data_IF_789110234103
#
_entry.id   IF_789110234103
#
_cell.length_a   1.000
_cell.length_b   1.000
_cell.length_c   1.000
_cell.angle_alpha   90.00
_cell.angle_beta   90.00
_cell.angle_gamma   90.00
#
_symmetry.space_group_name_H-M   'P 1'
#
loop_
_entity.id
_entity.type
_entity.pdbx_description
1 polymer ?
#
# COMPACT_ATOMS: atom_id res chain seq x y z
N UNK A 1 -6.47 1.32 -26.33
CA UNK A 1 -5.74 2.32 -25.58
C UNK A 1 -4.24 1.77 -25.27
N UNK A 2 -3.37 3.12 -25.11
CA UNK A 2 -2.12 2.38 -24.67
C UNK A 2 -1.87 3.74 -23.49
N UNK A 3 -1.78 2.80 -22.22
CA UNK A 3 -1.76 2.85 -21.19
C UNK A 3 -0.17 3.59 -20.02
N UNK A 4 0.16 4.35 -20.00
CA UNK A 4 1.16 4.63 -19.36
C UNK A 4 1.51 4.43 -17.69
N UNK A 5 1.65 3.46 -16.82
CA UNK A 5 1.47 3.36 -15.49
C UNK A 5 2.32 3.66 -14.93
N UNK A 6 2.89 4.78 -13.78
CA UNK A 6 3.93 5.18 -13.23
C UNK A 6 3.45 5.01 -11.74
N UNK A 7 4.74 4.02 -11.29
CA UNK A 7 4.92 3.69 -9.76
C UNK A 7 6.32 4.14 -9.02
N UNK A 8 6.18 4.06 -7.82
CA UNK A 8 7.97 4.30 -7.18
C UNK A 8 8.42 3.08 -6.75
N UNK A 9 6.90 1.95 -6.84
CA UNK A 9 7.87 0.62 -5.93
C UNK A 9 6.59 -0.82 -7.32
N UNK A 10 7.51 -1.65 -7.84
CA UNK A 10 7.30 -2.74 -8.18
C UNK A 10 7.70 -4.17 -7.86
N UNK A 11 7.59 -5.08 -8.84
CA UNK A 11 8.05 -6.43 -8.40
C UNK A 11 9.74 -6.26 -8.31
N UNK A 12 10.46 -6.70 -8.04
CA UNK A 12 10.32 -7.84 -7.16
C UNK A 12 9.37 -7.34 -5.94
N UNK A 13 9.53 -6.53 -5.32
CA UNK A 13 8.88 -5.84 -3.94
C UNK A 13 7.44 -6.49 -3.48
N UNK A 14 7.42 -7.16 -2.80
CA UNK A 14 6.49 -7.48 -2.17
C UNK A 14 5.13 -6.63 -1.22
N UNK A 15 4.42 -5.98 -1.87
CA UNK A 15 3.30 -5.13 -1.23
C UNK A 15 1.84 -5.03 -1.74
N UNK A 16 1.21 -4.14 -0.91
CA UNK A 16 0.02 -4.10 -1.51
C UNK A 16 0.02 -2.91 -2.84
N UNK A 17 0.87 -2.20 -2.68
CA UNK A 17 0.77 -0.98 -4.30
C UNK A 17 1.30 -1.98 -5.54
N UNK A 18 2.72 -2.69 -5.50
CA UNK A 18 2.95 -3.62 -6.48
C UNK A 18 1.93 -4.65 -7.52
N UNK A 19 1.21 -5.26 -6.31
CA UNK A 19 0.34 -5.90 -6.32
C UNK A 19 -1.29 -5.62 -7.32
N UNK A 20 -1.60 -4.39 -6.79
CA UNK A 20 -2.12 -3.77 -7.43
C UNK A 20 -2.14 -3.35 -8.61
N UNK A 21 -1.50 -2.10 -8.69
CA UNK A 21 -0.52 -1.66 -10.54
C UNK A 21 -0.45 -3.25 -11.19
N UNK A 22 0.14 -4.69 -10.61
CA UNK A 22 0.19 -5.90 -12.16
C UNK A 22 -0.93 -6.38 -12.23
N UNK A 23 -2.03 -6.33 -11.33
CA UNK A 23 -3.25 -7.10 -11.47
C UNK A 23 -4.01 -5.61 -12.18
N UNK A 24 -4.28 -4.43 -12.03
CA UNK A 24 -4.59 -3.60 -13.05
C UNK A 24 -3.87 -3.47 -14.44
N UNK A 25 -2.44 -3.62 -14.56
CA UNK A 25 -2.37 -3.72 -15.44
C UNK A 25 -2.54 -5.16 -16.35
N UNK A 26 -2.27 -5.77 -15.76
CA UNK A 26 -3.44 -7.30 -16.40
C UNK A 26 -4.50 -7.78 -16.79
N UNK A 27 -5.07 -6.91 -15.58
CA UNK A 27 -7.01 -7.01 -16.65
C UNK A 27 -6.92 -5.45 -17.46
N UNK A 28 -6.37 -4.73 -17.93
CA UNK A 28 -6.12 -3.92 -18.62
C UNK A 28 -5.79 -4.42 -20.13
N UNK A 29 -4.81 -5.13 -20.00
CA UNK A 29 -3.82 -6.03 -21.16
C UNK A 29 -4.65 -6.77 -21.41
N UNK A 30 -5.60 -7.90 -20.83
CA UNK A 30 -7.00 -8.59 -20.81
C UNK A 30 -8.15 -8.58 -21.61
N UNK A 31 -8.17 -6.76 -21.14
CA UNK A 31 -9.23 -6.26 -22.62
C UNK A 31 -8.96 -5.33 -23.94
N UNK A 32 -7.63 -5.71 -24.28
CA UNK A 32 -6.85 -5.69 -24.80
C UNK A 32 -6.27 -3.74 -25.17
N UNK A 33 -6.28 -3.48 -24.05
CA UNK A 33 -5.33 -2.26 -24.19
C UNK A 33 -4.10 -2.64 -23.70
N UNK A 34 -2.68 -1.97 -24.39
CA UNK A 34 -1.15 -1.32 -24.36
C UNK A 34 -1.27 -1.01 -22.94
N UNK A 35 -0.32 -1.81 -21.98
CA UNK A 35 0.22 -1.20 -20.63
C UNK A 35 1.54 -1.02 -20.61
N UNK A 36 2.29 -0.33 -20.00
CA UNK A 36 3.73 0.17 -20.10
C UNK A 36 3.87 0.39 -18.58
N UNK A 37 4.50 -0.05 -17.81
CA UNK A 37 4.93 0.10 -16.26
C UNK A 37 6.03 0.55 -16.66
N UNK A 38 6.38 1.72 -15.63
CA UNK A 38 7.33 2.54 -15.27
C UNK A 38 7.59 2.19 -13.89
N UNK A 39 8.83 1.81 -13.39
CA UNK A 39 8.81 1.25 -12.52
C UNK A 39 10.79 1.33 -12.22
N UNK A 40 11.13 1.58 -10.57
CA UNK A 40 12.43 1.55 -10.35
C UNK A 40 12.83 0.56 -10.48
N UNK A 41 14.62 0.69 -11.05
CA UNK A 41 15.57 -0.82 -10.59
C UNK A 41 15.32 -1.30 -8.98
N UNK A 42 14.78 -1.83 -8.92
CA UNK A 42 14.88 -2.39 -7.04
C UNK A 42 15.77 -3.92 -6.98
N UNK A 43 16.29 -4.21 -6.24
CA UNK A 43 17.16 -5.15 -6.18
C UNK A 43 16.56 -6.23 -6.34
N UNK A 44 16.71 -7.33 -7.05
CA UNK A 44 16.71 -8.59 -7.67
C UNK A 44 15.44 -8.33 -9.10
N UNK A 45 15.35 -7.43 -9.23
CA UNK A 45 14.63 -7.00 -10.85
C UNK A 45 14.93 -8.16 -11.69
N UNK A 46 14.39 -8.16 -12.88
CA UNK A 46 13.96 -8.94 -13.80
C UNK A 46 13.41 -8.23 -14.69
N UNK A 47 14.04 -8.56 -15.88
CA UNK A 47 13.56 -7.79 -17.45
C UNK A 47 12.50 -8.19 -17.24
N UNK A 48 11.48 -7.66 -18.11
CA UNK A 48 10.03 -7.32 -18.08
C UNK A 48 9.64 -7.51 -19.43
N UNK A 49 8.75 -7.95 -20.11
CA UNK A 49 7.95 -7.25 -21.08
C UNK A 49 6.96 -5.95 -20.90
N UNK A 50 7.13 -5.15 -21.75
CA UNK A 50 6.15 -3.86 -21.33
C UNK A 50 6.27 -3.11 -19.68
N UNK A 51 7.51 -3.68 -19.55
CA UNK A 51 8.50 -2.60 -18.18
C UNK A 51 9.20 -1.83 -18.32
N UNK A 52 9.45 -0.51 -18.24
CA UNK A 52 10.60 0.42 -18.41
C UNK A 52 11.05 0.72 -16.80
N UNK A 53 12.23 -0.15 -16.66
CA UNK A 53 13.07 0.18 -15.60
C UNK A 53 13.87 1.33 -15.71
N UNK A 54 13.56 1.95 -14.69
CA UNK A 54 14.60 3.53 -14.47
C UNK A 54 15.71 3.72 -13.43
N UNK A 55 16.40 3.97 -13.12
CA UNK A 55 17.46 4.37 -12.00
C UNK A 55 16.69 4.36 -11.28
N UNK A 56 17.68 4.08 -9.65
CA UNK A 56 17.38 4.23 -8.39
C UNK A 56 18.39 5.43 -7.83
N UNK A 57 17.99 6.21 -7.67
CA UNK A 57 18.92 7.38 -7.08
C UNK A 57 19.30 6.99 -5.44
N UNK A 58 18.86 6.35 -4.91
CA UNK A 58 18.71 6.15 -3.01
C UNK A 58 17.69 4.66 -2.85
N UNK A 59 17.96 4.24 -2.24
CA UNK A 59 17.26 2.56 -2.02
C UNK A 59 17.26 2.37 0.01
N UNK A 60 16.35 2.62 0.53
CA UNK A 60 16.29 3.04 1.76
C UNK A 60 15.90 0.70 2.37
N UNK A 61 16.38 -0.03 1.73
CA UNK A 61 16.90 -1.22 2.23
C UNK A 61 15.96 -1.85 3.12
N UNK A 62 16.16 -1.13 4.65
CA UNK A 62 15.49 -1.29 5.51
C UNK A 62 13.76 -1.31 5.42
N UNK A 63 13.33 0.30 4.96
CA UNK A 63 12.05 0.54 5.07
C UNK A 63 11.67 0.13 3.57
N UNK A 64 12.08 -0.36 2.61
CA UNK A 64 11.53 -0.45 1.60
C UNK A 64 11.18 0.28 0.45
N UNK A 65 11.63 1.75 1.02
CA UNK A 65 11.50 2.81 0.14
C UNK A 65 12.73 3.27 -0.85
N UNK A 66 12.15 3.39 -1.70
CA UNK A 66 12.94 3.56 -2.94
C UNK A 66 12.79 4.71 -4.21
N UNK A 67 14.06 5.61 -4.17
CA UNK A 67 13.37 7.13 -4.72
C UNK A 67 14.26 7.08 -6.44
N UNK A 68 13.55 6.85 -6.81
CA UNK A 68 13.98 6.95 -8.00
C UNK A 68 14.55 8.02 -8.77
N UNK A 69 14.98 7.77 -10.02
CA UNK A 69 15.21 8.80 -10.42
C UNK A 69 14.40 9.41 -11.79
N UNK A 70 13.65 10.53 -11.21
CA UNK A 70 12.38 11.06 -11.78
C UNK A 70 12.61 11.61 -13.25
N UNK A 71 13.98 11.85 -13.11
CA UNK A 71 14.19 12.80 -14.78
C UNK A 71 14.77 11.70 -15.54
N UNK A 72 14.77 10.26 -15.03
CA UNK A 72 15.47 9.28 -15.98
C UNK A 72 15.11 9.28 -17.96
N UNK A 73 15.96 9.64 -18.45
CA UNK A 73 15.98 9.34 -20.22
C UNK A 73 15.09 8.74 -20.67
N UNK A 74 15.13 7.79 -19.84
CA UNK A 74 14.58 5.95 -20.51
C UNK A 74 13.03 6.25 -20.28
N UNK A 75 12.63 7.51 -19.21
CA UNK A 75 11.09 7.74 -19.03
C UNK A 75 10.47 8.66 -20.51
N UNK A 76 10.76 9.50 -20.66
CA UNK A 76 11.06 10.38 -21.42
C UNK A 76 11.32 9.95 -22.90
N UNK A 77 12.07 9.21 -23.39
CA UNK A 77 12.39 8.39 -24.19
C UNK A 77 11.13 7.44 -24.74
N UNK A 78 10.59 6.75 -23.91
CA UNK A 78 9.66 5.74 -23.97
C UNK A 78 8.49 6.88 -24.37
N UNK A 79 7.83 8.09 -24.11
CA UNK A 79 7.06 9.13 -24.38
C UNK A 79 7.13 9.40 -25.51
N UNK A 80 8.39 9.60 -26.03
CA UNK A 80 8.46 10.82 -27.19
C UNK A 80 8.56 9.41 -28.28
N UNK A 81 8.51 7.81 -28.37
CA UNK A 81 8.51 7.18 -29.34
C UNK A 81 6.79 6.01 -29.26
N UNK A 82 6.37 5.95 -27.97
CA UNK A 82 5.56 5.89 -28.07
C UNK A 82 3.95 6.58 -27.50
N UNK A 83 2.91 6.48 -28.03
CA UNK A 83 1.99 7.91 -28.09
C UNK A 83 1.04 6.72 -26.94
N UNK A 84 0.99 7.90 -25.78
CA UNK A 84 0.18 7.21 -24.12
C UNK A 84 -1.04 7.87 -24.61
N UNK A 85 -2.40 7.38 -24.66
CA UNK A 85 -3.92 7.77 -24.67
C UNK A 85 -3.91 8.41 -23.15
N UNK A 86 -3.10 7.69 -21.94
CA UNK A 86 -3.54 8.00 -20.88
C UNK A 86 -2.16 7.71 -19.80
N UNK A 87 -1.87 9.05 -18.80
CA UNK A 87 -1.44 8.32 -17.88
C UNK A 87 -1.43 8.04 -16.19
N UNK A 88 -1.34 7.05 -15.75
CA UNK A 88 -1.75 6.40 -14.65
C UNK A 88 -0.99 6.39 -13.49
N UNK A 89 -0.88 7.13 -12.70
CA UNK A 89 0.36 7.38 -11.21
C UNK A 89 -0.23 6.88 -10.23
N UNK A 90 0.20 6.01 -9.62
CA UNK A 90 0.02 5.54 -7.85
C UNK A 90 0.90 5.94 -6.96
N UNK A 91 1.61 6.93 -7.05
CA UNK A 91 2.06 7.43 -6.19
C UNK A 91 2.60 9.07 -6.37
N UNK A 92 2.04 9.75 -5.36
CA UNK A 92 2.21 11.29 -5.64
C UNK A 92 3.11 12.03 -5.58
N UNK A 93 4.57 11.44 -4.92
CA UNK A 93 5.63 12.21 -4.38
C UNK A 93 6.51 11.22 -5.50
N UNK A 94 7.54 11.93 -6.01
CA UNK A 94 9.03 11.61 -6.58
C UNK A 94 8.26 11.32 -7.86
N UNK A 95 8.04 10.17 -8.42
CA UNK A 95 6.79 9.58 -10.33
C UNK A 95 6.30 10.55 -9.92
N UNK A 96 5.28 11.08 -9.14
CA UNK A 96 4.36 12.21 -9.13
C UNK A 96 4.74 12.92 -10.05
N UNK A 97 5.94 13.94 -9.21
CA UNK A 97 6.23 15.19 -10.20
C UNK A 97 5.79 14.48 -11.59
N UNK A 98 7.05 13.46 -12.15
CA UNK A 98 7.28 13.07 -13.75
C UNK A 98 6.06 13.27 -13.91
N UNK A 99 5.11 12.68 -13.54
CA UNK A 99 3.36 11.95 -14.12
C UNK A 99 2.81 13.17 -14.56
N UNK A 100 2.93 14.08 -13.65
CA UNK A 100 2.35 16.08 -14.22
C UNK A 100 3.13 16.47 -15.15
N UNK A 101 4.14 16.13 -15.36
CA UNK A 101 4.84 16.79 -16.21
C UNK A 101 5.15 16.32 -17.47
N UNK A 102 4.80 15.26 -17.76
CA UNK A 102 4.69 14.69 -18.72
C UNK A 102 3.33 14.91 -19.12
N UNK A 103 2.34 14.66 -18.32
CA UNK A 103 0.74 14.93 -19.01
C UNK A 103 0.73 16.34 -19.29
N UNK A 104 1.58 17.49 -18.97
CA UNK A 104 1.61 18.60 -19.60
C UNK A 104 2.11 18.76 -20.77
N UNK A 105 3.34 18.25 -20.79
CA UNK A 105 3.91 18.84 -21.84
C UNK A 105 3.42 18.08 -23.03
N UNK A 106 3.11 16.67 -22.95
CA UNK A 106 2.57 15.52 -23.88
C UNK A 106 0.85 15.94 -24.15
N UNK A 107 0.69 16.81 -23.34
CA UNK A 107 -1.36 16.89 -23.32
C UNK A 107 -2.29 15.40 -23.24
N UNK A 108 -1.56 15.08 -22.42
CA UNK A 108 -2.00 13.30 -21.85
C UNK A 108 -2.81 13.62 -20.36
N UNK A 109 -4.53 12.95 -20.63
CA UNK A 109 -4.85 13.12 -19.33
C UNK A 109 -4.09 12.19 -18.08
N UNK A 110 -4.20 12.71 -16.75
CA UNK A 110 -3.55 12.20 -15.81
C UNK A 110 -4.52 11.86 -14.89
N UNK A 111 -4.33 10.28 -14.98
CA UNK A 111 -5.13 9.52 -13.56
C UNK A 111 -4.51 8.94 -12.33
N UNK A 112 -5.11 9.31 -11.16
CA UNK A 112 -4.05 8.91 -10.15
C UNK A 112 -5.06 7.92 -9.24
N UNK A 113 -4.09 6.51 -8.74
CA UNK A 113 -4.93 5.66 -7.66
C UNK A 113 -4.24 6.54 -6.15
N UNK A 114 -5.08 6.86 -5.14
CA UNK A 114 -5.10 6.92 -4.22
C UNK A 114 -4.79 5.61 -3.28
N UNK A 115 -3.39 5.19 -2.98
CA UNK A 115 -3.44 3.96 -2.46
C UNK A 115 -3.43 3.88 -0.48
N UNK A 116 -2.65 5.09 -0.72
CA UNK A 116 -2.03 5.02 1.11
C UNK A 116 -2.26 6.43 1.53
N UNK A 117 -2.68 6.15 2.56
CA UNK A 117 -2.90 7.64 3.88
C UNK A 117 -1.43 8.26 4.48
N UNK A 118 -0.91 8.99 3.66
CA UNK A 118 0.42 9.27 3.82
C UNK A 118 0.37 10.49 5.13
N UNK A 119 -0.70 10.71 5.53
CA UNK A 119 -0.68 10.91 6.97
C UNK A 119 -0.53 10.28 8.05
N UNK A 120 -0.84 8.86 7.82
CA UNK A 120 -0.69 7.68 8.59
C UNK A 120 0.78 7.40 8.60
N UNK A 121 1.53 7.54 7.68
CA UNK A 121 2.88 6.76 7.48
C UNK A 121 4.09 7.82 7.84
N UNK A 122 3.88 9.21 8.72
CA UNK A 122 4.92 9.59 8.51
C UNK A 122 5.66 9.46 10.17
N UNK A 123 5.07 8.32 10.78
CA UNK A 123 5.92 7.50 11.97
C UNK A 123 6.82 7.07 11.49
N UNK A 124 6.74 6.75 10.63
CA UNK A 124 8.23 6.34 9.53
C UNK A 124 9.73 6.95 9.79
N UNK A 125 9.28 8.13 9.47
CA UNK A 125 10.39 9.28 9.79
C UNK A 125 10.33 9.53 11.21
N UNK A 126 11.80 9.20 11.35
CA UNK A 126 12.39 9.24 13.09
C UNK A 126 12.35 10.82 13.56
N UNK A 127 12.77 11.84 12.69
CA UNK A 127 12.46 13.24 13.00
C UNK A 127 11.28 13.58 13.39
N UNK A 128 9.83 12.98 12.71
CA UNK A 128 8.88 12.87 12.77
C UNK A 128 7.98 12.40 14.25
N UNK A 129 8.52 10.99 14.38
CA UNK A 129 8.37 10.74 15.51
C UNK A 129 9.19 11.13 17.29
N UNK A 130 9.98 11.77 16.96
CA UNK A 130 11.01 12.66 17.90
C UNK A 130 10.17 13.80 18.18
N UNK A 131 9.44 14.57 16.82
CA UNK A 131 8.95 15.42 17.27
C UNK A 131 6.98 15.36 17.79
N UNK A 132 6.44 13.85 17.43
CA UNK A 132 5.26 13.97 17.87
C UNK A 132 5.24 13.22 19.30
N UNK A 133 6.47 13.12 19.78
CA UNK A 133 6.86 12.80 21.06
C UNK A 133 7.18 14.11 22.06
N UNK A 134 7.45 14.84 21.39
CA UNK A 134 7.50 16.71 21.86
C UNK A 134 6.34 17.02 22.89
N UNK A 135 7.15 18.29 23.67
CA UNK A 135 5.76 18.85 23.98
C UNK A 135 6.07 20.29 23.30
N UNK A 136 4.81 20.93 23.99
CA UNK A 136 5.01 22.55 23.47
C UNK A 136 4.65 22.63 21.75
N UNK A 137 5.58 23.82 21.52
CA UNK A 137 5.45 24.27 19.78
C UNK A 137 5.66 22.93 18.79
N UNK A 138 6.66 22.26 19.53
CA UNK A 138 7.09 20.84 18.71
C UNK A 138 6.58 19.95 18.40
N UNK A 139 5.35 19.52 19.36
CA UNK A 139 3.99 18.36 19.55
C UNK A 139 3.57 19.00 17.90
N UNK A 140 3.17 20.69 18.37
CA UNK A 140 2.29 20.86 17.53
C UNK A 140 2.11 21.42 16.05
N UNK A 141 3.70 21.55 16.10
CA UNK A 141 4.63 21.65 14.75
C UNK A 141 4.23 19.77 13.48
N UNK A 142 4.73 18.91 14.73
CA UNK A 142 4.31 17.71 13.71
C UNK A 142 2.53 17.05 13.59
N UNK A 143 1.94 17.87 15.13
CA UNK A 143 0.30 17.91 14.45
C UNK A 143 -0.20 18.43 13.09
N UNK A 144 0.85 19.88 12.94
CA UNK A 144 0.39 19.77 12.33
C UNK A 144 0.65 19.58 10.60
N UNK A 145 2.10 18.82 10.40
CA UNK A 145 2.05 18.33 9.10
C UNK A 145 1.16 17.36 9.25
N UNK A 146 1.26 16.72 9.96
CA UNK A 146 0.12 15.42 9.55
C UNK A 146 -1.74 15.93 9.31
N UNK A 147 -1.77 17.26 9.93
CA UNK A 147 -3.40 16.97 9.78
C UNK A 147 -3.86 18.56 8.78
N UNK A 148 -2.79 19.12 8.46
CA UNK A 148 -2.87 20.35 7.10
C UNK A 148 -1.75 19.89 6.25
N UNK A 149 -0.55 20.10 6.35
CA UNK A 149 0.75 19.71 5.03
C UNK A 149 0.42 18.88 4.55
N UNK A 150 0.43 17.62 5.16
CA UNK A 150 0.59 16.62 3.98
C UNK A 150 -0.68 16.75 3.56
N UNK A 151 -2.08 16.27 4.18
CA UNK A 151 -3.23 16.71 3.24
C UNK A 151 -3.29 17.79 2.14
N UNK A 152 -2.68 18.74 2.77
CA UNK A 152 -2.98 20.52 1.34
C UNK A 152 -1.87 19.61 0.24
N UNK A 153 -0.84 18.88 0.81
CA UNK A 153 0.08 18.50 -0.57
C UNK A 153 -0.82 17.78 -1.36
N UNK A 154 -1.40 16.68 -1.05
CA UNK A 154 -2.05 16.02 -1.70
C UNK A 154 -3.00 16.22 -2.41
N UNK A 155 -4.00 17.19 -1.84
CA UNK A 155 -4.79 17.68 -3.03
C UNK A 155 -4.62 19.09 -3.57
N UNK A 156 -3.32 19.47 -3.71
CA UNK A 156 -3.01 20.10 -4.60
C UNK A 156 -2.52 18.84 -6.01
N UNK A 157 -1.70 17.87 -5.39
CA UNK A 157 -1.52 16.99 -6.59
C UNK A 157 -2.48 16.31 -7.00
N UNK A 158 -3.41 16.23 -6.16
CA UNK A 158 -4.82 15.41 -6.98
C UNK A 158 -5.58 16.75 -8.01
N UNK A 159 -5.54 17.96 -7.56
CA UNK A 159 -6.08 18.93 -8.40
C UNK A 159 -5.58 19.07 -9.80
N UNK A 160 -4.50 18.54 -9.93
CA UNK A 160 -3.64 18.11 -11.16
C UNK A 160 -3.93 16.89 -12.00
N UNK A 161 -4.92 16.42 -11.22
CA UNK A 161 -5.28 14.65 -12.23
C UNK A 161 -6.85 15.20 -12.54
N UNK A 162 -6.98 14.21 -14.00
CA UNK A 162 -8.05 14.15 -14.68
C UNK A 162 -9.00 13.58 -13.60
N UNK A 163 -8.93 12.52 -13.00
CA UNK A 163 -9.61 11.61 -12.19
C UNK A 163 -8.65 11.05 -10.88
N UNK A 164 -9.60 10.63 -9.84
CA UNK A 164 -8.57 9.97 -8.50
C UNK A 164 -9.30 8.94 -8.56
N UNK A 165 -8.85 8.06 -8.20
CA UNK A 165 -9.37 6.24 -8.18
C UNK A 165 -8.87 6.32 -6.55
N UNK A 166 -10.10 5.40 -5.77
CA UNK A 166 -10.07 5.32 -4.30
C UNK A 166 -10.36 3.58 -4.20
N UNK A 167 -9.93 2.95 -3.68
CA UNK A 167 -9.80 1.92 -3.06
C UNK A 167 -11.44 1.57 -2.41
N UNK A 168 -12.01 2.28 -1.81
CA UNK A 168 -13.58 2.55 -0.86
C UNK A 168 -14.45 3.56 -1.19
N UNK A 169 -15.39 3.78 -1.12
CA UNK A 169 -16.64 4.72 -1.04
C UNK A 169 -16.55 5.05 0.38
N UNK A 170 -15.95 4.54 1.64
CA UNK A 170 -15.30 5.47 2.85
C UNK A 170 -14.27 6.15 2.28
N UNK A 171 -13.46 5.96 1.46
CA UNK A 171 -12.42 6.72 1.12
C UNK A 171 -12.46 7.43 0.11
N UNK A 172 -13.66 7.71 -0.55
CA UNK A 172 -14.15 8.67 -1.61
C UNK A 172 -14.87 9.93 -0.90
N UNK A 173 -15.52 9.33 0.33
CA UNK A 173 -16.36 10.17 1.10
C UNK A 173 -15.01 11.36 1.86
N UNK A 174 -14.32 10.65 2.81
CA UNK A 174 -13.28 11.21 3.43
C UNK A 174 -12.25 12.12 2.08
N UNK A 175 -12.18 11.59 1.28
CA UNK A 175 -11.72 12.74 0.21
C UNK A 175 -12.39 14.33 0.18
N UNK A 176 -13.80 13.72 -0.31
CA UNK A 176 -14.98 14.74 -0.34
C UNK A 176 -14.60 15.60 0.78
N UNK A 177 -14.63 14.76 1.74
CA UNK A 177 -14.85 15.74 3.21
C UNK A 177 -13.41 17.05 3.26
N UNK A 178 -12.76 16.17 3.27
CA UNK A 178 -11.43 16.77 3.04
C UNK A 178 -11.00 17.81 1.59
N UNK A 179 -12.39 18.48 1.10
CA UNK A 179 -12.79 19.16 0.21
C UNK A 179 -11.41 18.94 -1.47
N UNK A 180 -11.20 18.00 -1.77
CA UNK A 180 -10.52 17.47 -3.12
C UNK A 180 -12.17 17.76 -4.00
N UNK A 181 -11.77 18.60 -4.95
CA UNK A 181 -12.58 18.78 -6.15
C UNK A 181 -12.57 17.68 -7.24
N UNK A 182 -11.56 17.80 -7.97
CA UNK A 182 -10.65 16.10 -8.65
C UNK A 182 -11.97 15.18 -8.69
N UNK A 183 -12.51 14.91 -9.55
CA UNK A 183 -13.58 13.44 -9.83
C UNK A 183 -13.19 12.56 -9.12
N UNK A 184 -13.58 11.53 -8.20
CA UNK A 184 -13.35 10.72 -7.59
C UNK A 184 -14.43 9.16 -7.85
N UNK A 185 -13.58 8.14 -8.47
CA UNK A 185 -13.97 7.20 -8.65
C UNK A 185 -13.69 5.71 -7.58
N UNK A 186 -14.32 5.20 -7.47
CA UNK A 186 -14.17 4.17 -6.61
C UNK A 186 -13.81 2.70 -7.23
N UNK A 187 -12.27 2.43 -7.28
CA UNK A 187 -11.96 1.26 -7.96
C UNK A 187 -10.91 0.47 -6.79
N UNK A 188 -11.72 -0.83 -6.77
CA UNK A 188 -11.16 -1.56 -5.61
C UNK A 188 -10.09 -2.46 -6.05
N UNK A 189 -9.04 -2.57 -5.29
CA UNK A 189 -7.81 -3.63 -5.99
C UNK A 189 -8.56 -4.61 -5.94
N UNK A 190 -8.65 -5.61 -7.53
CA UNK A 190 -8.88 -6.80 -7.97
C UNK A 190 -8.06 -7.83 -7.19
N UNK A 191 -9.27 -9.03 -7.36
CA UNK A 191 -8.27 -10.11 -6.36
C UNK A 191 -8.17 -11.29 -7.51
N UNK A 192 -7.45 -12.13 -8.23
CA UNK A 192 -7.72 -12.91 -8.79
C UNK A 192 -8.51 -14.43 -8.72
N UNK A 193 -9.03 -14.86 -9.53
CA UNK A 193 -9.84 -16.30 -9.36
C UNK A 193 -9.58 -17.43 -8.29
N UNK A 194 -8.27 -17.67 -8.47
CA UNK A 194 -7.49 -18.36 -7.85
C UNK A 194 -6.99 -18.24 -6.46
N UNK A 195 -7.55 -16.85 -6.05
CA UNK A 195 -7.61 -16.63 -4.38
C UNK A 195 -8.95 -17.44 -3.76
N UNK A 196 -10.28 -18.03 -4.67
CA UNK A 196 -11.45 -18.41 -4.07
C UNK A 196 -11.13 -19.58 -4.29
N UNK A 197 -10.26 -20.34 -4.98
CA UNK A 197 -10.52 -21.96 -5.19
C UNK A 197 -10.20 -22.55 -3.84
N UNK A 198 -11.14 -23.30 -3.67
CA UNK A 198 -11.03 -24.40 -2.23
C UNK A 198 -10.51 -25.15 -2.66
N UNK A 199 -9.35 -25.72 -1.31
CA UNK A 199 -8.40 -26.23 -1.33
C UNK A 199 -9.04 -27.69 -0.13
N UNK A 200 -9.86 -28.32 -0.14
CA UNK A 200 -9.98 -28.83 1.50
C UNK A 200 -8.77 -29.84 1.87
N UNK A 201 -8.17 -30.07 0.67
CA UNK A 201 -6.96 -31.15 1.69
C UNK A 201 -5.78 -30.30 2.61
N UNK A 202 -5.63 -28.99 1.71
CA UNK A 202 -5.08 -27.85 2.34
C UNK A 202 -5.90 -27.21 3.43
N UNK A 203 -6.46 -26.91 3.51
CA UNK A 203 -7.41 -26.70 4.49
C UNK A 203 -6.98 -27.48 5.89
N UNK A 204 -7.15 -28.91 5.67
CA UNK A 204 -7.51 -30.00 6.52
C UNK A 204 -5.79 -29.97 7.16
N UNK A 205 -5.24 -29.83 6.41
CA UNK A 205 -3.57 -29.87 6.98
C UNK A 205 -3.02 -28.82 7.62
N UNK A 206 -3.51 -27.21 7.11
CA UNK A 206 -3.29 -25.95 8.02
C UNK A 206 -4.63 -26.31 9.59
N UNK A 207 -5.21 -26.94 9.37
CA UNK A 207 -6.26 -26.80 10.39
C UNK A 207 -5.21 -27.78 11.36
N UNK A 208 -5.23 -28.95 11.00
CA UNK A 208 -4.20 -30.14 12.04
C UNK A 208 -2.95 -29.43 12.40
N UNK A 209 -2.35 -28.34 11.63
CA UNK A 209 -0.98 -27.91 12.43
C UNK A 209 -0.98 -27.06 13.24
N UNK A 210 -2.23 -25.85 13.28
CA UNK A 210 -2.73 -25.23 13.97
C UNK A 210 -3.25 -25.03 15.23
N UNK A 211 -4.13 -25.96 15.08
CA UNK A 211 -5.23 -26.45 16.09
C UNK A 211 -4.74 -27.64 16.88
N UNK A 212 -5.49 -27.37 18.12
CA UNK A 212 -4.52 -28.49 19.23
C UNK A 212 -6.08 -29.09 19.60
N UNK A 213 -7.06 -29.18 18.67
CA UNK A 213 -8.77 -29.62 19.32
C UNK A 213 -9.45 -28.55 19.60
N UNK A 214 -9.17 -27.45 19.15
CA UNK A 214 -9.80 -26.17 19.24
C UNK A 214 -10.65 -26.36 18.19
N UNK A 215 -12.07 -25.74 18.58
CA UNK A 215 -12.95 -25.63 16.89
C UNK A 215 -12.46 -24.83 16.12
N UNK A 216 -12.07 -23.02 16.23
CA UNK A 216 -11.89 -22.20 15.94
C UNK A 216 -10.19 -21.70 15.24
N UNK A 217 -10.28 -21.61 14.22
CA UNK A 217 -8.90 -21.33 13.66
C UNK A 217 -9.13 -19.80 12.69
N UNK A 218 -8.78 -18.71 13.34
CA UNK A 218 -8.89 -17.25 12.64
C UNK A 218 -7.63 -17.04 11.57
N UNK A 219 -7.28 -16.63 10.86
CA UNK A 219 -6.16 -15.95 10.52
C UNK A 219 -6.65 -14.36 10.04
N UNK A 220 -5.26 -13.73 10.20
CA UNK A 220 -5.01 -12.57 9.47
C UNK A 220 -3.76 -12.59 8.91
N UNK A 221 -3.59 -11.56 7.93
CA UNK A 221 -2.22 -11.04 7.29
C UNK A 221 -2.03 -9.90 6.84
N UNK A 222 -0.85 -9.22 7.52
CA UNK A 222 -0.94 -8.08 7.86
C UNK A 222 0.70 -7.80 7.96
N UNK A 223 1.28 -7.06 7.55
CA UNK A 223 2.50 -6.00 8.22
C UNK A 223 2.58 -5.98 9.86
N UNK A 224 3.34 -6.57 10.67
CA UNK A 224 3.22 -5.84 11.72
C UNK A 224 3.77 -4.52 12.31
N UNK A 225 3.14 -3.55 11.87
CA UNK A 225 3.62 -2.63 11.94
C UNK A 225 2.05 -1.85 13.27
N UNK A 226 2.58 0.17 13.36
CA UNK A 226 1.73 0.79 13.84
C UNK A 226 0.44 0.64 13.41
N UNK A 227 0.50 1.49 11.85
CA UNK A 227 -0.66 1.53 10.92
C UNK A 227 -1.82 0.47 11.39
N UNK A 228 -1.49 -1.09 11.33
CA UNK A 228 -2.12 -2.55 11.23
C UNK A 228 -3.23 -2.47 12.49
N UNK A 229 -2.51 -1.73 13.72
CA UNK A 229 -3.39 -1.65 14.58
C UNK A 229 -3.75 -3.56 15.62
N UNK A 230 -2.77 -4.21 15.17
CA UNK A 230 -2.65 -5.21 15.85
C UNK A 230 -2.76 -5.23 17.16
N UNK A 231 -2.91 -4.33 18.00
CA UNK A 231 -2.88 -4.52 19.61
C UNK A 231 -4.36 -4.63 19.89
N UNK A 232 -5.26 -3.78 18.87
CA UNK A 232 -6.66 -3.53 19.32
C UNK A 232 -7.23 -5.33 18.92
N UNK A 233 -6.53 -5.97 17.77
CA UNK A 233 -6.87 -7.48 18.01
C UNK A 233 -6.56 -8.11 19.15
N UNK A 234 -5.30 -8.39 19.30
CA UNK A 234 -5.15 -9.15 20.44
C UNK A 234 -6.07 -8.69 22.09
N UNK A 235 -6.06 -7.57 22.23
CA UNK A 235 -7.35 -6.93 23.21
C UNK A 235 -8.55 -7.85 23.19
N UNK A 236 -9.24 -7.63 21.36
CA UNK A 236 -10.33 -8.18 21.33
C UNK A 236 -10.26 -9.53 22.01
N UNK A 237 -8.85 -10.21 21.34
CA UNK A 237 -8.93 -11.62 21.20
C UNK A 237 -9.36 -12.43 22.88
N UNK A 238 -8.34 -11.23 23.78
CA UNK A 238 -8.15 -11.50 25.22
C UNK A 238 -10.15 -11.28 25.30
N UNK A 239 -10.90 -10.50 24.88
CA UNK A 239 -12.10 -10.50 25.32
C UNK A 239 -13.22 -11.52 24.78
N UNK A 240 -12.65 -12.36 23.40
CA UNK A 240 -13.08 -13.09 23.47
C UNK A 240 -12.86 -14.20 23.99
N UNK A 241 -11.46 -14.77 24.49
CA UNK A 241 -11.38 -15.96 25.80
C UNK A 241 -12.33 -15.67 26.78
N UNK A 242 -12.52 -13.99 27.06
CA UNK A 242 -13.55 -14.44 28.62
C UNK A 242 -14.93 -15.13 28.09
N UNK A 243 -15.24 -14.53 27.10
CA UNK A 243 -16.35 -15.03 26.85
C UNK A 243 -16.54 -16.31 25.86
N UNK A 244 -16.29 -17.39 25.59
CA UNK A 244 -15.94 -18.35 24.95
C UNK A 244 -14.92 -19.78 25.33
N UNK A 245 -13.90 -18.97 26.04
CA UNK A 245 -12.54 -19.92 27.12
C UNK A 245 -11.79 -20.44 25.54
N UNK A 246 -11.31 -21.05 25.77
CA UNK A 246 -9.70 -21.29 25.01
C UNK A 246 -10.26 -22.35 23.84
N UNK A 247 -11.36 -22.24 23.18
CA UNK A 247 -11.79 -23.33 21.80
C UNK A 247 -11.51 -22.73 20.92
N UNK A 248 -10.69 -21.32 20.62
CA UNK A 248 -9.99 -20.58 19.20
C UNK A 248 -8.37 -20.80 19.14
N UNK A 249 -7.93 -20.61 17.99
CA UNK A 249 -6.50 -20.19 18.22
C UNK A 249 -6.80 -18.75 16.67
N UNK A 250 -5.80 -18.17 16.78
CA UNK A 250 -5.79 -16.60 15.71
C UNK A 250 -4.09 -16.71 15.32
N UNK A 251 -4.09 -17.02 14.06
CA UNK A 251 -3.09 -17.80 12.97
C UNK A 251 -3.12 -15.53 12.47
N UNK A 252 -1.60 -15.05 13.07
CA UNK A 252 -1.25 -13.84 12.44
C UNK A 252 0.29 -13.95 11.56
N UNK A 253 -0.18 -13.72 10.50
CA UNK A 253 0.66 -14.00 9.16
C UNK A 253 1.39 -12.69 8.16
N UNK A 254 2.76 -12.75 9.02
CA UNK A 254 3.75 -11.58 8.52
C UNK A 254 4.64 -11.14 9.64
N UNK A 255 5.33 -10.03 9.07
CA UNK A 255 6.51 -9.44 9.90
C UNK A 255 6.29 -8.28 10.24
N UNK A 256 7.23 -7.39 10.78
CA UNK A 256 7.38 -6.05 10.86
C UNK A 256 8.28 -5.92 12.41
N UNK A 257 8.07 -4.73 12.56
CA UNK A 257 9.32 -4.06 14.19
C UNK A 257 7.80 -4.47 15.22
N UNK A 258 7.08 -4.57 15.38
CA UNK A 258 6.22 -4.68 16.37
C UNK A 258 5.81 -6.28 16.48
N UNK A 259 6.53 -7.18 15.77
CA UNK A 259 6.62 -8.70 16.08
C UNK A 259 7.13 -8.72 17.80
N UNK A 260 7.80 -8.47 17.91
CA UNK A 260 8.59 -8.80 19.86
C UNK A 260 7.26 -8.00 20.72
N UNK A 261 7.15 -6.57 20.08
CA UNK A 261 5.69 -5.91 21.41
C UNK A 261 4.56 -6.82 21.36
N UNK A 262 4.34 -7.05 20.06
CA UNK A 262 2.87 -7.98 19.93
C UNK A 262 2.96 -9.32 20.84
N UNK A 263 4.27 -10.37 20.70
CA UNK A 263 4.03 -11.54 21.43
C UNK A 263 4.41 -11.15 23.12
N UNK A 264 4.97 -10.50 23.46
CA UNK A 264 4.75 -9.65 24.38
C UNK A 264 3.00 -9.40 25.20
N UNK A 265 2.87 -8.92 24.59
CA UNK A 265 1.42 -7.87 24.90
C UNK A 265 0.56 -9.28 25.20
N UNK A 266 0.29 -10.18 24.01
CA UNK A 266 -0.24 -11.54 24.11
C UNK A 266 0.00 -12.32 25.35
N UNK A 267 1.24 -12.27 25.84
CA UNK A 267 1.20 -13.25 27.09
C UNK A 267 0.75 -12.39 27.99
N UNK A 268 1.06 -11.13 28.36
CA UNK A 268 0.46 -9.97 29.00
C UNK A 268 -0.90 -10.13 29.65
N UNK A 269 -1.66 -10.11 28.08
CA UNK A 269 -3.12 -10.92 27.86
C UNK A 269 -3.81 -12.02 28.24
N UNK A 270 -2.80 -12.90 28.53
CA UNK A 270 -3.42 -14.38 29.06
C UNK A 270 -3.40 -15.04 28.12
N UNK A 271 -3.43 -14.59 26.48
CA UNK A 271 -3.66 -15.15 25.18
C UNK A 271 -2.41 -15.92 24.61
N UNK A 272 -1.52 -16.30 25.21
CA UNK A 272 0.06 -16.61 24.65
C UNK A 272 -0.61 -17.99 23.61
N UNK A 273 -1.11 -18.61 24.32
CA UNK A 273 -1.30 -19.85 23.72
C UNK A 273 -2.14 -19.86 22.34
N UNK A 274 -3.44 -18.96 22.48
CA UNK A 274 -4.68 -18.52 21.46
C UNK A 274 -3.81 -18.22 19.92
N UNK A 275 -2.58 -17.07 20.28
CA UNK A 275 -1.67 -16.29 19.35
C UNK A 275 -0.73 -17.20 18.26
N UNK A 276 -1.02 -17.42 17.29
CA UNK A 276 0.36 -18.13 16.61
C UNK A 276 1.12 -16.93 15.25
N UNK A 277 1.83 -16.71 15.66
CA UNK A 277 2.55 -15.92 15.01
C UNK A 277 4.18 -16.41 13.42
#
# INVERSE_FOLDING_TARGET
MKIAMLTNNYKPFIGGVPISVERLAEGLRSLGHQVTVFAPEGAGWEEEPDVVRFRVLYEWRDKGLVIGNFSDSRIEKSFREEQFDVIHVHHPVVIGFTAVYLSKKYGIPLAYTYHTRYEEYLHYFKLYEKMAAGRGPVRNAARFSREVLVPGYLNTFMDQCDTVFVPTSSMKECLVTQGVATPLEVLPTGIGEEAFKQDPEREKEIRSRYLNGEPWLFATTARLEKEKNLDFLLRGAARLKELVGDCFRILIIGDGTRKKTLKNLAEELGIGRQIVF
#
